data_IF_582307535983
#
_entry.id   IF_582307535983
#
_cell.length_a   1.000
_cell.length_b   1.000
_cell.length_c   1.000
_cell.angle_alpha   90.00
_cell.angle_beta   90.00
_cell.angle_gamma   90.00
#
_symmetry.space_group_name_H-M   'P 1'
#
loop_
_entity.id
_entity.type
_entity.pdbx_description
1 polymer ?
#
# COMPACT_ATOMS: atom_id res chain seq x y z
N UNK A 1 3.30 5.71 -20.41
CA UNK A 1 4.39 5.40 -19.47
C UNK A 1 3.43 5.52 -18.24
N UNK A 2 3.05 4.98 -17.29
CA UNK A 2 2.35 5.06 -15.90
C UNK A 2 3.53 6.03 -15.05
N UNK A 3 3.48 6.98 -14.64
CA UNK A 3 3.99 7.75 -13.38
C UNK A 3 4.58 7.01 -12.12
N UNK A 4 5.79 7.25 -11.92
CA UNK A 4 5.92 6.76 -9.98
C UNK A 4 5.06 7.46 -9.28
N UNK A 5 4.77 6.77 -7.99
CA UNK A 5 3.79 7.01 -6.85
C UNK A 5 2.59 6.62 -7.25
N UNK A 6 2.17 5.17 -7.43
CA UNK A 6 1.10 4.37 -7.28
C UNK A 6 0.08 4.80 -8.04
N UNK A 7 -0.20 5.71 -9.32
CA UNK A 7 -1.11 5.63 -10.28
C UNK A 7 -1.28 4.23 -11.14
N UNK A 8 -0.45 3.07 -10.97
CA UNK A 8 -0.01 1.91 -11.63
C UNK A 8 -1.61 1.16 -10.90
N UNK A 9 -1.87 1.37 -8.99
CA UNK A 9 -2.74 0.80 -9.40
C UNK A 9 -4.02 1.69 -9.03
N UNK A 10 -4.57 2.27 -9.92
CA UNK A 10 -5.61 2.82 -10.10
C UNK A 10 -6.35 2.79 -11.63
N UNK A 11 -5.28 1.48 -12.15
CA UNK A 11 -5.84 0.72 -13.47
C UNK A 11 -6.04 -0.57 -13.10
N UNK A 12 -6.15 -0.75 -11.96
CA UNK A 12 -6.01 -2.18 -11.42
C UNK A 12 -8.05 -2.42 -12.42
N UNK A 13 -8.59 -3.97 -12.87
CA UNK A 13 -9.30 -4.67 -12.92
C UNK A 13 -9.78 -5.92 -12.23
N UNK A 14 -10.87 -5.92 -11.76
CA UNK A 14 -11.86 -7.26 -11.68
C UNK A 14 -11.51 -8.27 -12.59
N UNK A 15 -10.63 -9.50 -12.78
CA UNK A 15 -10.20 -10.67 -13.64
C UNK A 15 -11.63 -11.86 -13.44
N UNK A 16 -12.03 -12.06 -14.12
CA UNK A 16 -13.19 -13.36 -14.29
C UNK A 16 -12.95 -14.45 -15.16
N UNK A 17 -12.02 -14.37 -15.48
CA UNK A 17 -11.42 -15.64 -16.69
C UNK A 17 -11.23 -17.18 -15.74
N UNK A 18 -10.92 -16.94 -14.29
CA UNK A 18 -10.74 -18.20 -13.71
C UNK A 18 -12.08 -18.54 -13.15
N UNK A 19 -13.08 -18.95 -12.91
CA UNK A 19 -14.05 -19.29 -12.38
C UNK A 19 -13.84 -19.95 -10.92
N UNK A 20 -13.89 -19.34 -10.20
CA UNK A 20 -13.33 -20.55 -7.98
C UNK A 20 -12.61 -19.17 -7.52
N UNK A 21 -11.92 -18.39 -8.69
CA UNK A 21 -10.64 -16.89 -8.31
C UNK A 21 -11.50 -15.87 -8.13
N UNK A 22 -11.26 -15.08 -7.19
CA UNK A 22 -11.37 -13.76 -7.00
C UNK A 22 -10.20 -12.87 -7.33
N UNK A 23 -9.67 -12.26 -8.83
CA UNK A 23 -8.94 -12.14 -9.01
C UNK A 23 -8.73 -10.43 -9.47
N UNK A 24 -7.58 -9.87 -9.49
CA UNK A 24 -7.43 -8.32 -9.95
C UNK A 24 -5.98 -8.33 -10.80
N UNK A 25 -6.31 -7.52 -11.62
CA UNK A 25 -5.01 -7.22 -12.43
C UNK A 25 -4.72 -5.84 -12.72
N UNK A 26 -3.51 -5.58 -13.17
CA UNK A 26 -3.11 -4.08 -13.50
C UNK A 26 -1.78 -4.26 -14.58
N UNK A 27 -1.26 -3.53 -14.95
CA UNK A 27 -0.06 -3.70 -15.92
C UNK A 27 1.45 -3.45 -15.16
N UNK A 28 2.16 -3.80 -16.04
CA UNK A 28 3.41 -3.76 -15.71
C UNK A 28 3.86 -2.08 -16.24
N UNK A 29 5.28 -1.75 -15.82
CA UNK A 29 5.18 -0.56 -16.26
C UNK A 29 5.48 -0.21 -17.67
N UNK A 30 6.61 -0.69 -18.50
CA UNK A 30 6.55 -0.46 -20.27
C UNK A 30 6.71 -2.17 -20.55
N UNK A 31 5.68 -2.12 -21.75
CA UNK A 31 5.44 -3.40 -22.27
C UNK A 31 5.65 -3.78 -23.32
N UNK A 32 6.47 -2.45 -23.81
CA UNK A 32 6.61 -2.24 -25.51
C UNK A 32 7.45 -3.12 -26.27
N UNK A 33 9.05 -2.79 -25.30
CA UNK A 33 10.14 -3.36 -25.61
C UNK A 33 9.69 -5.31 -25.68
N UNK A 34 8.66 -5.71 -25.26
CA UNK A 34 8.32 -7.21 -25.40
C UNK A 34 8.12 -7.34 -26.95
N UNK A 35 7.38 -6.73 -28.00
CA UNK A 35 7.32 -6.40 -29.14
C UNK A 35 8.50 -6.69 -29.61
N UNK A 36 10.00 -6.12 -29.75
CA UNK A 36 11.20 -6.46 -30.57
C UNK A 36 12.01 -7.70 -29.86
N UNK A 37 11.47 -7.86 -28.52
CA UNK A 37 12.17 -9.09 -27.99
C UNK A 37 11.99 -10.62 -28.27
N UNK A 38 10.57 -10.41 -28.69
CA UNK A 38 9.65 -11.38 -29.13
C UNK A 38 9.73 -11.51 -30.80
N UNK A 39 10.24 -10.66 -31.61
CA UNK A 39 10.35 -10.66 -32.75
C UNK A 39 8.69 -10.41 -33.18
N UNK A 40 7.96 -9.19 -32.58
CA UNK A 40 6.82 -9.54 -33.24
C UNK A 40 6.48 -8.55 -33.31
N UNK A 41 7.05 -7.60 -33.56
CA UNK A 41 7.04 -5.85 -33.38
C UNK A 41 6.17 -5.40 -35.10
N UNK A 42 6.45 -6.17 -36.10
CA UNK A 42 5.56 -6.26 -37.33
C UNK A 42 4.25 -6.39 -37.04
N UNK A 43 3.97 -7.10 -36.26
CA UNK A 43 2.29 -8.06 -36.27
C UNK A 43 1.86 -7.78 -35.55
N UNK A 44 2.41 -7.18 -34.08
CA UNK A 44 1.55 -7.67 -32.92
C UNK A 44 0.90 -5.57 -32.66
N UNK A 45 -0.13 -5.67 -32.61
CA UNK A 45 -0.73 -4.19 -32.97
C UNK A 45 -1.23 -4.21 -31.07
N UNK A 46 -1.38 -5.02 -30.25
CA UNK A 46 -1.24 -4.69 -28.66
C UNK A 46 -0.19 -5.93 -27.97
N UNK A 47 0.71 -5.01 -27.21
CA UNK A 47 1.64 -6.05 -26.04
C UNK A 47 0.99 -5.26 -24.96
N UNK A 48 0.85 -6.69 -24.18
CA UNK A 48 0.29 -6.41 -22.75
C UNK A 48 1.03 -7.56 -22.04
N UNK A 49 1.57 -6.99 -20.80
CA UNK A 49 2.06 -7.74 -19.95
C UNK A 49 0.86 -7.02 -18.55
N UNK A 50 0.71 -7.82 -17.52
CA UNK A 50 0.20 -7.36 -16.13
C UNK A 50 0.56 -8.52 -14.90
N UNK A 51 0.14 -7.81 -14.11
CA UNK A 51 0.44 -8.63 -12.92
C UNK A 51 -1.04 -8.85 -12.01
N UNK A 52 -1.09 -10.44 -11.93
CA UNK A 52 -2.81 -10.59 -11.23
C UNK A 52 -2.22 -11.22 -9.51
N UNK A 53 -3.39 -10.28 -8.68
CA UNK A 53 -3.52 -10.47 -6.85
C UNK A 53 -5.06 -10.90 -6.77
N UNK A 54 -4.98 -11.52 -5.71
CA UNK A 54 -6.38 -11.68 -5.17
C UNK A 54 -7.18 -10.33 -5.23
N UNK A 55 -8.38 -10.07 -4.79
CA UNK A 55 -8.95 -9.05 -4.95
C UNK A 55 -9.09 -8.38 -3.39
N UNK A 56 -8.77 -7.21 -3.83
CA UNK A 56 -8.21 -6.48 -2.16
C UNK A 56 -7.17 -6.35 -2.18
N UNK A 57 -6.05 -6.93 -2.65
CA UNK A 57 -5.07 -6.26 -2.85
C UNK A 57 -4.37 -4.64 -3.08
N UNK A 58 -4.77 -4.98 -4.18
CA UNK A 58 -4.98 -2.83 -4.50
C UNK A 58 -5.13 -2.38 -4.16
N UNK A 59 -6.35 -2.61 -3.26
CA UNK A 59 -7.15 -1.89 -2.55
C UNK A 59 -6.38 -0.89 -1.07
N UNK A 60 -5.53 -2.27 -0.38
CA UNK A 60 -4.88 -2.24 0.88
C UNK A 60 -4.07 -1.81 0.47
N UNK A 61 -3.00 -1.73 -0.50
CA UNK A 61 -1.51 -1.09 -1.07
C UNK A 61 -2.16 0.47 -0.99
N UNK A 62 -3.08 0.79 -1.24
CA UNK A 62 -3.84 1.96 -1.94
C UNK A 62 -4.06 2.73 -0.24
N UNK A 63 -4.87 2.48 0.59
CA UNK A 63 -4.99 2.63 1.53
C UNK A 63 -3.34 2.66 2.55
N UNK A 64 -2.68 1.89 2.60
CA UNK A 64 -1.03 1.95 2.92
C UNK A 64 -0.32 3.55 2.33
N UNK A 65 -0.42 2.99 0.85
CA UNK A 65 -0.03 4.23 0.66
C UNK A 65 -0.49 5.75 1.16
N UNK A 66 -1.93 5.79 0.91
CA UNK A 66 -2.47 7.00 1.17
C UNK A 66 -1.93 7.73 2.52
N UNK A 67 -1.89 6.47 4.17
CA UNK A 67 -1.30 6.64 5.24
C UNK A 67 0.16 7.26 5.01
N UNK A 68 0.70 6.66 3.89
CA UNK A 68 1.98 7.27 4.05
C UNK A 68 3.40 6.59 4.41
N UNK A 69 2.83 5.47 4.41
CA UNK A 69 3.50 4.11 5.29
C UNK A 69 4.24 3.50 4.10
N UNK A 70 4.32 3.83 2.79
CA UNK A 70 5.41 3.76 1.57
C UNK A 70 5.99 4.85 1.63
N UNK A 71 6.70 5.93 2.30
CA UNK A 71 7.46 6.78 2.34
C UNK A 71 8.66 6.52 2.14
N UNK A 72 9.67 6.39 1.13
CA UNK A 72 11.16 6.34 1.31
C UNK A 72 11.76 6.75 2.06
N UNK A 73 11.54 8.30 2.47
CA UNK A 73 12.50 9.14 3.71
C UNK A 73 12.06 8.99 4.71
N UNK A 74 13.15 9.36 5.60
CA UNK A 74 13.12 9.58 6.99
C UNK A 74 12.05 9.84 7.78
N UNK A 75 11.75 9.56 8.61
CA UNK A 75 10.56 9.70 9.31
C UNK A 75 10.91 10.20 10.78
N UNK A 76 10.81 11.33 11.37
CA UNK A 76 11.35 11.66 12.99
C UNK A 76 11.09 10.63 13.78
N UNK A 77 9.46 9.72 14.06
CA UNK A 77 9.44 8.79 15.22
C UNK A 77 10.19 7.35 14.45
N UNK A 78 10.46 7.35 13.70
CA UNK A 78 11.14 6.12 13.09
C UNK A 78 12.83 6.05 13.33
N UNK A 79 13.17 6.67 13.95
CA UNK A 79 14.93 7.16 14.10
C UNK A 79 14.77 5.86 15.33
N UNK A 80 16.46 5.00 15.12
CA UNK A 80 16.63 4.30 15.50
C UNK A 80 16.96 4.79 17.06
N UNK A 81 17.44 5.51 17.54
CA UNK A 81 17.48 5.94 19.02
C UNK A 81 16.46 6.66 19.47
N UNK A 82 15.29 7.08 18.61
CA UNK A 82 14.44 7.38 19.10
C UNK A 82 13.30 6.66 20.59
N UNK A 83 12.23 7.19 21.19
CA UNK A 83 11.62 6.67 22.29
C UNK A 83 10.89 5.58 21.43
N UNK A 84 10.73 4.50 21.88
CA UNK A 84 9.92 3.12 21.73
C UNK A 84 8.35 3.43 21.32
N UNK A 85 7.45 3.69 20.56
CA UNK A 85 6.71 3.90 20.04
C UNK A 85 5.61 2.22 19.56
N UNK A 86 4.40 2.15 19.80
CA UNK A 86 3.22 1.50 19.13
C UNK A 86 3.33 1.82 17.41
N UNK A 87 2.85 0.62 16.73
CA UNK A 87 2.34 0.49 15.49
C UNK A 87 1.02 1.49 15.32
N UNK A 88 0.51 1.28 16.36
CA UNK A 88 -0.85 2.44 16.53
C UNK A 88 -0.03 3.76 17.09
N UNK A 89 0.42 4.15 18.11
CA UNK A 89 0.59 5.46 17.95
C UNK A 89 1.89 6.05 16.54
N UNK A 90 2.13 5.37 16.08
CA UNK A 90 3.14 6.11 14.70
C UNK A 90 1.91 6.12 13.20
N UNK A 91 0.68 5.60 13.61
CA UNK A 91 -0.35 5.64 12.70
C UNK A 91 -1.19 6.94 13.16
N UNK A 92 -1.15 7.40 14.17
CA UNK A 92 -1.82 8.52 14.74
C UNK A 92 -0.76 9.58 14.42
N UNK A 93 0.38 9.75 14.50
CA UNK A 93 1.58 10.63 14.10
C UNK A 93 1.55 11.01 12.24
N UNK A 94 1.05 9.86 11.31
CA UNK A 94 1.04 10.13 10.78
C UNK A 94 -0.52 10.95 9.99
N UNK A 95 -1.31 10.52 10.84
CA UNK A 95 -3.09 10.85 10.68
C UNK A 95 -3.16 12.19 11.24
N UNK A 96 -2.22 12.65 12.03
CA UNK A 96 -1.98 14.63 12.70
C UNK A 96 -2.42 13.87 14.39
N UNK A 97 -2.64 12.97 14.88
CA UNK A 97 -3.63 12.88 15.78
C UNK A 97 -1.98 12.79 17.11
N UNK A 98 -2.48 13.65 18.42
CA UNK A 98 -1.77 14.30 19.09
C UNK A 98 -1.82 12.69 20.95
N UNK A 99 -1.04 12.30 21.12
CA UNK A 99 -0.89 10.98 22.09
C UNK A 99 -1.60 11.27 23.52
N UNK A 100 -2.14 12.42 23.87
CA UNK A 100 -2.88 12.70 24.82
C UNK A 100 -4.47 12.11 24.93
N UNK A 101 -5.41 12.49 23.95
CA UNK A 101 -6.27 12.48 23.69
C UNK A 101 -7.10 11.35 22.64
N UNK A 102 -5.91 10.18 22.55
CA UNK A 102 -6.48 9.09 21.62
C UNK A 102 -7.33 8.01 22.04
N UNK A 103 -8.59 8.11 22.14
CA UNK A 103 -9.63 6.94 21.99
C UNK A 103 -9.37 6.51 20.75
N UNK A 104 -9.55 5.33 20.79
CA UNK A 104 -9.26 4.19 19.63
C UNK A 104 -10.58 4.68 18.24
N UNK A 105 -11.58 5.32 18.90
CA UNK A 105 -12.31 5.53 17.78
C UNK A 105 -12.05 6.73 17.25
N UNK A 106 -11.38 7.55 17.85
CA UNK A 106 -10.59 8.64 17.14
C UNK A 106 -9.72 8.19 15.78
N UNK A 107 -8.98 7.51 16.14
CA UNK A 107 -7.90 6.90 15.08
C UNK A 107 -8.87 6.10 13.81
N UNK A 108 -10.23 5.58 14.35
CA UNK A 108 -10.54 4.24 13.20
C UNK A 108 -10.88 5.57 12.48
N UNK A 109 -11.88 6.71 13.10
CA UNK A 109 -12.75 7.36 12.13
C UNK A 109 -11.50 8.73 11.48
N UNK A 110 -10.62 9.19 12.01
CA UNK A 110 -9.25 9.74 11.37
C UNK A 110 -8.73 8.56 10.17
N UNK A 111 -8.76 7.31 10.36
CA UNK A 111 -8.14 6.56 9.40
C UNK A 111 -9.17 6.36 8.21
N UNK A 112 -10.33 6.14 8.92
CA UNK A 112 -11.07 6.18 7.46
C UNK A 112 -11.54 7.44 6.54
N UNK A 113 -11.73 8.35 7.10
CA UNK A 113 -11.58 9.47 6.46
C UNK A 113 -10.55 9.81 5.61
N UNK A 114 -9.43 9.23 5.57
CA UNK A 114 -8.31 9.12 4.80
C UNK A 114 -8.64 8.35 4.01
N UNK A 115 -8.56 6.74 4.52
CA UNK A 115 -8.46 5.78 3.34
C UNK A 115 -9.49 4.75 2.80
N UNK A 116 -10.73 5.48 3.39
CA UNK A 116 -12.36 4.99 3.47
C UNK A 116 -12.60 3.54 4.42
N UNK A 117 -13.77 3.81 4.42
CA UNK A 117 -14.52 3.06 5.90
C UNK A 117 -14.08 1.24 5.21
N UNK A 118 -14.13 1.02 4.17
CA UNK A 118 -14.20 -0.54 3.33
C UNK A 118 -12.28 -1.01 3.82
N UNK A 119 -11.38 0.01 4.29
CA UNK A 119 -10.11 -0.12 4.86
C UNK A 119 -9.59 -0.36 5.64
N UNK A 120 -10.53 0.26 7.31
CA UNK A 120 -10.49 -0.28 8.00
C UNK A 120 -10.12 -1.67 9.01
N UNK A 121 -11.15 -2.63 8.28
CA UNK A 121 -10.82 -4.18 8.54
C UNK A 121 -9.51 -4.56 7.89
N UNK A 122 -9.19 -4.67 6.57
CA UNK A 122 -7.79 -5.41 6.61
C UNK A 122 -6.95 -4.25 7.45
N UNK A 123 -6.35 -3.14 7.78
CA UNK A 123 -5.48 -2.67 8.13
C UNK A 123 -5.50 -2.97 9.81
N UNK A 124 -6.40 -3.39 10.75
CA UNK A 124 -6.71 -3.96 11.67
C UNK A 124 -6.49 -5.49 11.73
N UNK A 125 -6.48 -5.83 10.28
CA UNK A 125 -6.05 -7.42 10.13
C UNK A 125 -4.21 -7.53 10.18
N UNK A 126 -4.23 -6.41 9.47
CA UNK A 126 -2.27 -6.51 9.71
C UNK A 126 -1.68 -6.09 10.62
N UNK A 127 -2.55 -5.50 12.09
CA UNK A 127 -2.39 -5.50 13.31
C UNK A 127 -1.27 -4.29 12.99
N UNK A 128 -1.56 -3.06 12.19
CA UNK A 128 -0.73 -1.67 11.82
C UNK A 128 -1.43 -0.82 12.94
N UNK A 129 -2.88 -1.18 13.86
CA UNK A 129 -3.38 -0.19 14.08
C UNK A 129 -3.73 -0.44 15.84
N UNK A 130 -2.92 -1.73 16.26
CA UNK A 130 -2.14 -2.14 17.55
C UNK A 130 -0.91 -1.69 18.51
N UNK A 131 -1.64 -1.94 19.58
CA UNK A 131 -0.32 -1.48 20.51
C UNK A 131 1.03 -2.18 20.33
N UNK A 132 1.35 -2.77 19.15
CA UNK A 132 2.62 -3.48 18.96
C UNK A 132 4.07 -2.78 18.42
N UNK A 133 4.59 -2.94 19.39
CA UNK A 133 5.78 -2.22 18.99
C UNK A 133 6.61 -2.08 17.68
N UNK A 134 7.02 -0.89 17.61
CA UNK A 134 7.11 -0.69 15.92
C UNK A 134 9.07 -1.05 15.73
N UNK A 135 9.70 -2.06 15.32
CA UNK A 135 10.91 -2.25 14.78
C UNK A 135 11.47 -0.74 13.56
N UNK A 136 12.27 0.08 14.52
CA UNK A 136 12.32 1.28 13.42
C UNK A 136 13.30 0.84 12.78
N UNK A 137 13.28 1.13 10.66
CA UNK A 137 14.08 1.05 10.13
C UNK A 137 14.53 2.79 9.32
N UNK A 138 14.71 3.23 10.11
CA UNK A 138 14.49 5.11 9.61
C UNK A 138 13.11 5.87 8.67
N UNK A 139 12.40 4.80 7.94
CA UNK A 139 11.52 5.16 6.83
C UNK A 139 10.22 4.34 6.97
N UNK A 140 9.42 5.09 6.83
CA UNK A 140 8.22 4.40 6.94
C UNK A 140 7.96 3.16 5.83
N UNK A 141 8.31 2.96 4.93
CA UNK A 141 8.96 1.85 3.44
C UNK A 141 9.51 0.96 4.10
N UNK A 142 10.84 1.37 5.07
CA UNK A 142 11.85 0.13 5.54
C UNK A 142 10.85 -0.45 6.50
N UNK A 143 10.61 0.05 7.98
CA UNK A 143 9.53 -0.39 8.92
C UNK A 143 8.93 -1.13 8.48
N UNK A 144 7.67 -0.72 7.18
CA UNK A 144 6.35 -1.90 7.15
C UNK A 144 6.90 -2.99 6.51
N UNK A 145 8.03 -2.98 5.57
CA UNK A 145 8.44 -3.77 4.56
C UNK A 145 9.28 -4.89 5.45
N UNK A 146 9.53 -4.50 7.14
CA UNK A 146 10.35 -5.52 7.74
C UNK A 146 9.51 -6.09 8.85
N UNK A 147 8.19 -5.51 8.83
CA UNK A 147 6.82 -5.52 9.80
C UNK A 147 6.08 -7.25 9.34
N UNK A 148 5.72 -6.77 7.62
CA UNK A 148 4.82 -7.64 6.46
C UNK A 148 5.86 -8.85 6.49
#
# INVERSE_FOLDING_TARGET
EINAGGDLMKSARGLDFLPGFALEGFPNRDNIRYAELYGIAAEAHTVFRGTLRFSGYVRTIQALQKLGLIDPNPHPCLHPKGPEISWREFICSLVGLSHSDIFYENLLKKVSDCVGIDQLAPLEDLGILDDNPVIKYNTPLDTLSHYL
#
